data_IF_378935960699
#
_entry.id   IF_378935960699
#
_cell.length_a   1.000
_cell.length_b   1.000
_cell.length_c   1.000
_cell.angle_alpha   90.00
_cell.angle_beta   90.00
_cell.angle_gamma   90.00
#
_symmetry.space_group_name_H-M   'P 1'
#
loop_
_entity.id
_entity.type
_entity.pdbx_description
1 polymer ?
#
# COMPACT_ATOMS: atom_id res chain seq x y z
N UNK A 1 -4.40 -8.08 21.13
CA UNK A 1 -3.96 -6.41 20.19
C UNK A 1 -2.70 -7.10 19.39
N UNK A 2 -3.06 -6.75 17.96
CA UNK A 2 -1.98 -7.09 16.79
C UNK A 2 -1.08 -5.85 16.59
N UNK A 3 -0.23 -5.75 16.97
CA UNK A 3 -0.06 -4.13 16.33
C UNK A 3 0.89 -4.18 15.29
N UNK A 4 0.11 -4.65 13.90
CA UNK A 4 0.95 -4.14 12.64
C UNK A 4 1.75 -3.08 12.60
N UNK A 5 2.87 -2.75 11.46
CA UNK A 5 3.74 -1.54 11.44
C UNK A 5 4.07 -2.14 9.99
N UNK A 6 4.47 -1.38 9.29
CA UNK A 6 5.27 -0.67 8.22
C UNK A 6 6.14 0.29 8.07
N UNK A 7 6.56 0.15 6.80
CA UNK A 7 8.20 1.43 6.54
C UNK A 7 7.36 2.48 6.18
N UNK A 8 6.54 2.59 5.11
CA UNK A 8 6.30 4.52 4.75
C UNK A 8 4.56 3.98 4.50
N UNK A 9 3.73 4.67 4.30
CA UNK A 9 2.47 4.80 4.21
C UNK A 9 2.11 5.52 2.86
N UNK A 10 3.45 6.52 2.49
CA UNK A 10 2.28 7.87 1.44
C UNK A 10 1.40 8.39 1.46
N UNK A 11 1.22 8.67 2.78
CA UNK A 11 0.10 9.54 3.30
C UNK A 11 -1.13 9.56 3.87
N UNK A 12 -1.35 8.51 3.98
CA UNK A 12 -2.19 7.87 4.70
C UNK A 12 -2.33 6.03 5.06
N UNK A 13 -2.85 5.47 6.18
CA UNK A 13 -2.83 4.06 6.12
C UNK A 13 -4.05 3.77 5.93
N UNK A 14 -4.14 2.06 5.74
CA UNK A 14 -4.90 1.65 5.25
C UNK A 14 -5.87 1.06 6.17
N UNK A 15 -7.06 0.38 6.53
CA UNK A 15 -7.93 -0.41 7.46
C UNK A 15 -7.45 -1.72 7.06
N UNK A 16 -7.66 -2.63 8.40
CA UNK A 16 -7.07 -3.93 8.51
C UNK A 16 -8.06 -5.08 7.41
N UNK A 17 -9.25 -4.46 7.74
CA UNK A 17 -10.36 -5.07 6.62
C UNK A 17 -10.33 -5.33 4.98
N UNK A 18 -9.72 -4.41 5.24
CA UNK A 18 -8.81 -3.87 3.24
C UNK A 18 -7.74 -4.92 3.07
N UNK A 19 -6.85 -5.37 3.82
CA UNK A 19 -6.02 -5.89 3.45
C UNK A 19 -5.76 -7.05 4.34
N UNK A 20 -6.42 -7.61 5.20
CA UNK A 20 -5.99 -8.95 6.09
C UNK A 20 -7.74 -9.30 6.45
N UNK A 21 -7.67 -10.46 6.38
CA UNK A 21 -9.15 -11.37 7.07
C UNK A 21 -9.16 -11.26 8.41
N UNK A 22 -10.84 -11.18 8.83
CA UNK A 22 -10.57 -10.32 10.15
C UNK A 22 -10.17 -9.53 10.57
N UNK A 23 -10.00 -7.96 9.87
CA UNK A 23 -10.11 -7.12 10.38
C UNK A 23 -10.75 -6.18 12.11
N UNK A 24 -9.03 -5.81 12.50
CA UNK A 24 -9.04 -5.21 14.13
C UNK A 24 -9.99 -3.83 13.65
N UNK A 25 -10.85 -3.52 14.64
CA UNK A 25 -11.41 -2.23 15.06
C UNK A 25 -10.03 -0.60 15.05
N UNK A 26 -9.27 -1.61 15.60
CA UNK A 26 -8.37 -0.46 16.17
C UNK A 26 -7.29 -0.37 15.07
N UNK A 27 -7.41 -0.72 13.92
CA UNK A 27 -6.40 -0.73 12.58
C UNK A 27 -7.39 0.05 11.44
N UNK A 28 -7.45 1.10 11.72
CA UNK A 28 -8.56 2.20 11.09
C UNK A 28 -7.17 3.03 9.76
N UNK A 29 -7.59 3.54 9.01
CA UNK A 29 -7.07 4.20 7.91
C UNK A 29 -7.12 5.90 8.51
N UNK A 30 -5.70 5.88 8.87
CA UNK A 30 -5.54 7.37 9.33
C UNK A 30 -4.76 8.20 8.91
N UNK A 31 -4.12 9.71 8.64
CA UNK A 31 -3.91 10.23 7.67
C UNK A 31 -2.03 9.83 8.21
N UNK A 32 -1.01 10.09 7.64
CA UNK A 32 0.26 9.93 8.21
C UNK A 32 1.38 10.80 7.57
N UNK A 33 1.40 12.63 8.29
CA UNK A 33 1.90 13.35 7.40
C UNK A 33 3.44 13.22 7.69
N UNK A 34 4.54 14.26 7.12
CA UNK A 34 5.68 14.31 7.49
C UNK A 34 6.57 12.90 6.80
N UNK A 35 5.39 12.16 6.37
CA UNK A 35 6.73 11.36 5.66
C UNK A 35 7.60 11.48 4.08
N UNK A 36 6.94 12.41 3.58
CA UNK A 36 7.26 12.74 1.86
C UNK A 36 9.15 12.99 1.91
N UNK A 37 9.57 13.49 3.09
CA UNK A 37 10.98 14.18 2.82
C UNK A 37 11.75 13.08 3.71
N UNK A 38 11.23 11.94 4.38
CA UNK A 38 11.87 11.25 4.88
C UNK A 38 12.76 10.09 3.89
N UNK A 39 12.21 9.28 3.10
CA UNK A 39 12.99 8.25 2.48
C UNK A 39 12.81 8.10 0.98
N UNK A 40 13.74 8.10 0.04
CA UNK A 40 13.33 7.51 -1.04
C UNK A 40 12.90 6.54 -1.76
N UNK A 41 12.14 6.28 -0.76
CA UNK A 41 11.10 4.95 -1.26
C UNK A 41 9.48 5.50 -0.67
N UNK A 42 9.14 6.58 -0.47
CA UNK A 42 8.48 7.24 -0.10
C UNK A 42 7.63 7.75 -1.57
N UNK A 43 8.45 7.51 -2.52
CA UNK A 43 7.58 7.61 -4.10
C UNK A 43 8.44 6.82 -4.51
N UNK A 44 8.55 5.55 -5.93
CA UNK A 44 9.15 5.25 -6.39
C UNK A 44 7.98 4.90 -7.84
N UNK A 45 9.12 4.53 -8.82
CA UNK A 45 8.33 4.28 -10.18
C UNK A 45 9.38 3.02 -10.81
N UNK A 46 8.80 1.92 -11.57
CA UNK A 46 9.36 0.98 -12.33
C UNK A 46 8.74 1.28 -13.57
N UNK A 47 9.51 0.87 -14.34
CA UNK A 47 9.54 1.31 -15.82
C UNK A 47 9.63 0.21 -16.25
N UNK A 48 8.78 -0.35 -17.25
CA UNK A 48 8.52 -2.08 -17.92
C UNK A 48 8.15 -1.57 -19.10
N UNK A 49 8.55 -2.19 -20.37
CA UNK A 49 8.61 -2.26 -21.40
C UNK A 49 7.19 -2.68 -21.90
N UNK A 50 6.50 -2.37 -23.11
CA UNK A 50 5.12 -2.76 -23.27
C UNK A 50 5.16 -4.65 -23.83
N UNK A 51 5.99 -4.76 -24.27
CA UNK A 51 6.36 -6.60 -24.14
C UNK A 51 6.65 -7.10 -22.72
N UNK A 52 7.68 -7.04 -22.20
CA UNK A 52 8.00 -7.38 -20.74
C UNK A 52 6.65 -7.47 -19.75
N UNK A 53 6.13 -6.08 -19.87
CA UNK A 53 4.56 -6.29 -19.19
C UNK A 53 3.57 -7.34 -19.68
N UNK A 54 3.80 -7.27 -20.97
CA UNK A 54 2.26 -8.36 -21.27
C UNK A 54 2.89 -9.86 -21.14
N UNK A 55 4.26 -10.08 -21.46
CA UNK A 55 4.78 -11.54 -21.30
C UNK A 55 4.83 -11.95 -19.80
N UNK A 56 4.89 -10.99 -18.68
CA UNK A 56 5.21 -11.50 -17.62
C UNK A 56 3.76 -11.61 -16.44
N UNK A 57 2.77 -10.52 -17.43
CA UNK A 57 1.46 -10.23 -17.06
C UNK A 57 0.60 -12.57 -17.67
N UNK A 58 1.10 -12.27 -18.71
CA UNK A 58 -0.03 -13.53 -19.21
C UNK A 58 1.04 -14.67 -19.07
N UNK A 59 2.29 -14.57 -18.50
CA UNK A 59 2.65 -15.80 -17.81
C UNK A 59 2.08 -16.30 -16.57
N UNK A 60 1.73 -15.34 -15.54
CA UNK A 60 1.06 -15.28 -14.51
C UNK A 60 -0.53 -15.65 -14.69
N UNK A 61 -1.28 -14.92 -15.57
CA UNK A 61 -2.31 -14.69 -15.79
C UNK A 61 -2.47 -15.38 -17.35
N UNK A 62 -2.67 -16.62 -17.73
CA UNK A 62 -2.63 -16.86 -19.39
C UNK A 62 -4.23 -16.21 -19.66
N UNK A 63 -5.52 -15.99 -18.97
CA UNK A 63 -6.42 -15.49 -19.34
C UNK A 63 -6.59 -13.89 -19.21
N UNK A 64 -5.69 -13.75 -19.14
CA UNK A 64 -5.78 -11.82 -19.43
C UNK A 64 -5.56 -11.60 -20.38
N UNK A 65 -4.50 -12.43 -21.39
CA UNK A 65 -4.61 -12.61 -23.09
C UNK A 65 -4.38 -10.93 -23.36
N UNK A 66 -3.46 -10.26 -22.81
CA UNK A 66 -3.20 -8.90 -23.21
C UNK A 66 -2.15 -8.98 -24.23
N UNK A 67 -2.45 -7.70 -25.13
CA UNK A 67 -1.57 -7.45 -26.36
C UNK A 67 -0.98 -5.95 -26.11
N UNK A 68 0.64 -6.09 -26.42
CA UNK A 68 1.22 -4.56 -26.45
C UNK A 68 0.75 -3.87 -27.57
N UNK A 69 -0.35 -3.71 -28.66
CA UNK A 69 -1.11 -2.51 -29.35
C UNK A 69 -1.87 -2.10 -28.49
N UNK A 70 -2.84 -2.64 -27.51
CA UNK A 70 -3.75 -1.93 -26.95
C UNK A 70 -3.99 -1.58 -25.31
N UNK A 71 -2.59 -1.66 -24.95
CA UNK A 71 -2.61 -2.11 -23.27
C UNK A 71 -3.12 -0.83 -22.80
N UNK A 72 -3.60 0.17 -23.53
CA UNK A 72 -3.75 1.50 -22.73
C UNK A 72 -5.64 1.52 -22.39
N UNK A 73 -5.93 0.80 -22.92
CA UNK A 73 -7.27 0.64 -22.64
C UNK A 73 -7.81 -1.14 -22.51
N UNK A 74 -6.67 -1.76 -21.96
CA UNK A 74 -6.70 -3.46 -21.56
C UNK A 74 -6.69 -3.19 -20.09
N UNK A 75 -5.86 -2.29 -19.59
CA UNK A 75 -5.73 -2.12 -18.61
C UNK A 75 -5.86 -0.93 -17.70
N UNK A 76 -6.25 -1.11 -16.62
CA UNK A 76 -7.20 0.18 -16.01
C UNK A 76 -7.35 -0.39 -14.44
N UNK A 77 -7.08 0.45 -13.25
CA UNK A 77 -7.51 0.48 -11.85
C UNK A 77 -9.06 0.36 -12.02
N UNK A 78 -9.91 -0.53 -11.38
CA UNK A 78 -10.90 -0.42 -11.39
C UNK A 78 -11.79 0.21 -9.43
N UNK A 79 -10.82 -0.12 -8.42
CA UNK A 79 -11.08 0.45 -7.05
C UNK A 79 -10.09 0.56 -6.62
N UNK A 80 -10.36 1.32 -5.79
CA UNK A 80 -8.72 1.99 -4.58
C UNK A 80 -10.02 2.12 -3.11
N UNK A 81 -9.52 1.44 -1.84
CA UNK A 81 -9.46 1.36 -0.82
C UNK A 81 -9.27 3.41 -0.36
N UNK A 82 -10.01 3.64 1.10
CA UNK A 82 -9.70 5.03 1.42
C UNK A 82 -8.71 5.06 1.92
N UNK A 83 -7.38 4.31 2.21
CA UNK A 83 -6.02 4.66 2.24
C UNK A 83 -5.43 4.74 1.08
N UNK A 84 -6.33 4.28 -0.18
CA UNK A 84 -5.59 5.16 -1.77
C UNK A 84 -5.30 3.87 -2.33
N UNK A 85 -4.80 2.94 -1.55
CA UNK A 85 -4.32 1.29 -2.32
C UNK A 85 -5.17 0.88 -3.41
N UNK A 86 -5.03 0.28 -4.49
CA UNK A 86 -5.71 -0.10 -5.53
C UNK A 86 -6.02 -1.78 -5.22
N UNK A 87 -7.45 -1.55 -5.18
CA UNK A 87 -7.96 -2.73 -4.68
C UNK A 87 -7.88 -3.73 -5.78
N UNK A 88 -8.64 -3.04 -7.06
CA UNK A 88 -9.41 -4.18 -8.13
C UNK A 88 -7.97 -3.10 -9.50
N UNK A 89 -7.52 -4.09 -10.01
CA UNK A 89 -7.05 -3.92 -11.66
C UNK A 89 -7.71 -5.21 -11.98
N UNK A 90 -7.88 -4.18 -13.54
CA UNK A 90 -8.48 -4.94 -14.36
C UNK A 90 -7.44 -5.24 -15.98
N UNK A 91 -6.86 -6.47 -15.82
CA UNK A 91 -6.04 -6.75 -17.08
C UNK A 91 -6.53 -7.59 -18.51
N UNK A 92 -6.59 -6.91 -19.15
CA UNK A 92 -8.11 -7.31 -20.42
C UNK A 92 -8.58 -7.95 -19.90
N UNK A 93 -8.72 -8.85 -19.93
CA UNK A 93 -10.57 -10.09 -19.54
C UNK A 93 -10.76 -10.69 -18.02
N UNK A 94 -9.39 -10.36 -17.33
CA UNK A 94 -9.64 -10.78 -16.04
C UNK A 94 -9.61 -9.81 -15.09
N UNK A 95 -9.93 -9.42 -13.77
CA UNK A 95 -9.82 -8.87 -12.75
C UNK A 95 -8.74 -9.11 -11.81
N UNK A 96 -7.69 -8.97 -11.04
CA UNK A 96 -7.18 -9.15 -10.25
C UNK A 96 -6.78 -8.63 -9.20
N UNK A 97 -6.57 -8.50 -7.87
CA UNK A 97 -6.07 -7.65 -6.51
C UNK A 97 -5.08 -6.96 -7.14
N UNK A 98 -4.92 -5.28 -6.39
CA UNK A 98 -3.73 -4.98 -6.24
C UNK A 98 -2.60 -5.38 -5.58
N UNK A 99 -3.20 -6.40 -4.72
CA UNK A 99 -1.48 -6.74 -3.79
C UNK A 99 -1.34 -8.26 -4.65
N UNK A 100 -2.14 -9.10 -5.49
CA UNK A 100 -1.49 -9.93 -6.69
C UNK A 100 -0.35 -8.95 -7.58
N UNK A 101 -1.31 -8.19 -7.86
CA UNK A 101 -0.09 -7.18 -9.01
C UNK A 101 0.84 -6.45 -8.61
N UNK A 102 0.43 -6.10 -7.23
CA UNK A 102 2.19 -5.80 -6.47
C UNK A 102 2.88 -6.50 -6.52
N UNK A 103 2.54 -8.17 -6.24
CA UNK A 103 3.85 -8.83 -5.75
C UNK A 103 4.93 -9.82 -7.40
N UNK A 104 4.05 -9.53 -8.36
CA UNK A 104 3.75 -10.04 -9.77
C UNK A 104 4.90 -8.66 -10.30
N UNK A 105 4.65 -7.35 -9.85
CA UNK A 105 5.03 -6.39 -10.40
C UNK A 105 6.66 -6.21 -9.66
N UNK A 106 6.34 -6.93 -8.75
CA UNK A 106 7.46 -6.65 -7.53
C UNK A 106 7.88 -4.99 -6.64
N UNK A 107 6.14 -4.56 -6.96
CA UNK A 107 6.14 -2.95 -6.35
C UNK A 107 6.49 -2.84 -5.02
N UNK A 108 6.76 -1.48 -4.19
CA UNK A 108 6.65 -1.13 -2.58
C UNK A 108 5.40 -1.29 -2.14
N UNK A 109 4.42 -1.05 -2.87
CA UNK A 109 3.12 -0.69 -2.16
C UNK A 109 1.98 -1.07 -2.66
N UNK A 110 0.99 -0.91 -2.60
CA UNK A 110 -0.63 -1.59 -3.67
C UNK A 110 -0.90 0.14 -3.89
N UNK A 111 -0.66 0.85 -3.81
CA UNK A 111 -0.76 2.93 -3.75
C UNK A 111 0.00 2.56 -4.59
N UNK A 112 -0.30 2.38 -6.03
CA UNK A 112 0.37 2.88 -7.26
C UNK A 112 -0.86 3.46 -8.60
N UNK A 113 0.13 3.94 -9.31
CA UNK A 113 -0.85 4.54 -10.87
C UNK A 113 -0.06 3.75 -11.59
N UNK A 114 -0.89 3.69 -12.72
CA UNK A 114 0.02 3.29 -13.95
C UNK A 114 0.54 4.32 -15.33
N UNK A 115 0.76 4.67 -15.63
CA UNK A 115 1.08 5.52 -16.94
C UNK A 115 1.77 4.97 -18.05
N UNK A 116 0.94 5.02 -19.57
CA UNK A 116 1.53 4.73 -20.74
C UNK A 116 2.21 5.75 -21.30
N UNK A 117 2.91 5.69 -21.72
CA UNK A 117 3.93 6.15 -22.67
C UNK A 117 5.01 5.68 -23.83
N UNK A 118 6.24 6.18 -24.00
CA UNK A 118 7.05 5.24 -24.42
C UNK A 118 7.85 4.02 -23.78
N UNK A 119 7.33 3.81 -22.50
CA UNK A 119 7.08 2.36 -21.86
C UNK A 119 6.30 2.50 -20.71
N UNK A 120 5.57 1.44 -19.92
CA UNK A 120 5.20 1.73 -18.80
C UNK A 120 5.31 2.13 -17.91
N UNK A 121 5.06 3.04 -16.73
CA UNK A 121 5.59 3.46 -15.62
C UNK A 121 4.35 3.22 -14.62
N UNK A 122 5.06 2.57 -13.43
CA UNK A 122 4.16 2.31 -12.33
C UNK A 122 4.42 2.92 -11.40
N UNK A 123 3.90 4.44 -11.05
CA UNK A 123 4.61 5.30 -9.47
C UNK A 123 3.50 4.19 -8.44
N UNK A 124 4.14 4.17 -7.72
CA UNK A 124 4.15 3.77 -6.19
C UNK A 124 4.42 4.65 -5.36
N UNK A 125 3.48 5.20 -4.11
CA UNK A 125 3.32 5.93 -3.04
C UNK A 125 3.62 4.77 -2.00
N UNK A 126 4.42 4.91 -0.76
CA UNK A 126 4.42 4.51 0.52
C UNK A 126 5.18 2.86 0.35
N UNK A 127 5.56 1.91 1.05
CA UNK A 127 6.49 0.85 0.99
C UNK A 127 5.96 0.06 2.80
N UNK A 128 5.51 -1.29 2.48
CA UNK A 128 4.44 -2.22 3.01
C UNK A 128 3.26 -2.30 3.05
N UNK A 129 2.58 -2.94 3.86
CA UNK A 129 1.49 -3.24 3.66
C UNK A 129 0.50 -2.17 4.17
N UNK A 130 1.05 -0.96 4.57
CA UNK A 130 0.12 -0.21 5.39
C UNK A 130 -0.76 -0.13 6.27
N UNK A 131 -1.23 -1.09 6.72
CA UNK A 131 -1.59 -0.84 8.17
C UNK A 131 -1.42 -1.16 9.54
N UNK A 132 -1.89 0.17 10.05
CA UNK A 132 -1.35 0.31 11.37
C UNK A 132 -0.50 1.62 11.93
N UNK A 133 0.86 1.29 12.08
CA UNK A 133 2.23 2.20 12.23
C UNK A 133 2.76 2.36 10.98
N UNK A 134 2.68 3.64 10.26
CA UNK A 134 3.93 4.03 9.93
C UNK A 134 5.05 4.41 10.68
N UNK A 135 5.98 3.87 10.24
CA UNK A 135 7.54 3.89 10.92
C UNK A 135 8.24 5.21 10.45
N UNK A 136 7.87 5.30 9.82
CA UNK A 136 8.60 6.64 9.04
C UNK A 136 7.09 8.21 9.81
N UNK A 137 6.15 7.75 9.64
CA UNK A 137 5.41 8.69 10.27
C UNK A 137 5.41 8.63 11.53
N UNK A 138 5.81 7.99 12.13
CA UNK A 138 6.28 8.19 13.61
C UNK A 138 7.37 9.08 14.21
N UNK A 139 8.27 8.68 13.48
CA UNK A 139 9.50 9.58 13.17
C UNK A 139 9.11 11.01 13.18
N UNK A 140 8.42 11.58 12.33
CA UNK A 140 8.11 12.54 12.09
C UNK A 140 6.67 12.87 12.78
N UNK A 141 6.06 11.95 13.79
CA UNK A 141 5.57 12.94 14.58
C UNK A 141 6.48 13.47 15.61
N UNK A 142 7.72 12.22 15.92
CA UNK A 142 8.32 12.58 17.19
C UNK A 142 9.51 13.36 16.95
N UNK A 143 9.76 14.21 15.82
CA UNK A 143 10.54 14.83 15.50
C UNK A 143 9.71 16.33 15.45
N UNK A 144 7.99 16.14 15.57
CA UNK A 144 7.10 17.45 15.48
C UNK A 144 6.68 17.60 17.22
N UNK A 145 7.82 16.84 18.29
CA UNK A 145 7.54 16.81 19.42
C UNK A 145 6.37 16.04 20.21
N UNK A 146 5.38 14.70 19.43
CA UNK A 146 4.44 13.95 19.79
C UNK A 146 5.61 12.99 20.77
N UNK A 147 4.46 12.70 21.82
CA UNK A 147 4.87 11.67 22.48
C UNK A 147 4.45 10.42 21.96
N UNK A 148 5.46 8.73 22.29
CA UNK A 148 4.73 7.63 22.09
C UNK A 148 3.72 7.64 22.33
N UNK A 149 2.90 8.27 23.69
CA UNK A 149 1.45 7.83 23.99
C UNK A 149 0.83 8.59 22.19
N UNK A 150 0.31 9.56 22.05
CA UNK A 150 0.19 10.31 20.99
C UNK A 150 0.49 9.56 19.77
N UNK A 151 1.62 9.12 19.52
CA UNK A 151 1.66 8.23 18.27
C UNK A 151 0.97 6.66 18.07
N UNK A 152 0.96 6.08 19.28
CA UNK A 152 0.51 5.23 19.03
C UNK A 152 -0.76 4.92 19.38
N UNK A 153 -1.34 6.28 19.89
CA UNK A 153 -3.08 6.31 19.66
C UNK A 153 -3.61 7.03 18.49
N UNK A 154 -2.50 7.67 17.85
CA UNK A 154 -2.60 7.72 16.20
C UNK A 154 -3.06 6.78 15.35
N UNK A 155 -2.53 6.02 15.30
CA UNK A 155 -2.21 4.80 14.41
C UNK A 155 -3.18 3.73 14.76
N UNK A 156 -3.50 3.60 16.23
CA UNK A 156 -4.04 2.43 16.77
C UNK A 156 -5.47 3.14 17.21
N UNK A 157 -6.39 3.27 16.43
CA UNK A 157 -7.42 3.87 17.39
C UNK A 157 -8.39 3.16 18.27
N UNK A 158 -8.43 4.12 19.33
CA UNK A 158 -9.30 3.69 20.80
C UNK A 158 -8.33 2.60 21.54
N UNK A 159 -6.62 2.27 21.50
CA UNK A 159 -6.23 1.63 22.62
C UNK A 159 -6.03 2.36 23.45
N UNK A 160 -5.87 1.54 24.46
CA UNK A 160 -5.00 1.92 25.77
C UNK A 160 -3.74 1.42 26.07
N UNK A 161 -2.94 2.28 26.46
CA UNK A 161 -1.75 1.47 27.20
C UNK A 161 -1.80 1.20 28.65
N UNK A 162 -1.19 -0.31 28.62
CA UNK A 162 -1.61 -0.61 30.55
C UNK A 162 0.17 -1.14 30.82
N UNK A 163 0.27 -0.91 32.42
CA UNK A 163 1.58 -1.63 32.63
C UNK A 163 1.02 -3.18 32.82
N UNK A 164 1.75 -3.94 32.27
CA UNK A 164 2.40 -5.43 32.02
C UNK A 164 2.27 -5.94 33.50
N UNK A 165 2.32 -5.67 34.19
CA UNK A 165 2.53 -6.05 35.37
C UNK A 165 1.20 -6.10 36.19
N UNK A 166 0.62 -5.47 36.03
CA UNK A 166 -1.27 -5.67 35.98
C UNK A 166 -1.43 -7.04 36.06
N UNK A 167 -0.97 -7.65 34.49
CA UNK A 167 -1.18 -9.01 34.54
C UNK A 167 -0.68 -10.39 35.06
N UNK A 168 0.58 -9.57 35.47
CA UNK A 168 1.63 -10.46 35.91
C UNK A 168 1.34 -10.93 37.68
N UNK A 169 0.04 -11.59 38.21
CA UNK A 169 -0.04 -12.17 39.23
C UNK A 169 0.83 -13.52 39.42
#
# INVERSE_FOLDING_TARGET
MEPYYFAISGGRTENAKDVFEGGAEYLKSVDSPGEENGHNKYKTSLGVSYKDFVDKINLYYPGARLNAGNLSSEVSIQDRTEGGAVKEIRLGSIIISGTKFRAIMGLNSTNFNINFRDKIYIDCLGYGHRVGMSQWGADAMGKNGKTYVQILSHYYTGIKLKDVSLFLK
#
